data_IF_423362416955
#
_entry.id   IF_423362416955
#
_cell.length_a   1.000
_cell.length_b   1.000
_cell.length_c   1.000
_cell.angle_alpha   90.00
_cell.angle_beta   90.00
_cell.angle_gamma   90.00
#
_symmetry.space_group_name_H-M   'P 1'
#
loop_
_entity.id
_entity.type
_entity.pdbx_description
1 polymer ?
#
# COMPACT_ATOMS: atom_id res chain seq x y z
N UNK A 1 1.43 16.15 4.44
CA UNK A 1 2.67 14.76 4.76
C UNK A 1 1.70 13.67 3.75
N UNK A 2 2.26 12.93 3.01
CA UNK A 2 1.76 12.00 2.37
C UNK A 2 1.75 10.61 3.33
N UNK A 3 0.99 9.75 2.52
CA UNK A 3 0.45 8.30 3.78
C UNK A 3 0.64 7.57 3.17
N UNK A 4 1.06 6.70 3.28
CA UNK A 4 1.16 5.04 2.53
C UNK A 4 -0.14 3.90 3.45
N UNK A 5 -1.24 4.06 2.08
CA UNK A 5 -2.23 2.35 3.19
C UNK A 5 -1.78 1.30 2.64
N UNK A 6 -1.55 0.06 2.74
CA UNK A 6 -1.53 -1.14 2.51
C UNK A 6 -2.45 -1.65 2.42
N UNK A 7 -3.42 -2.32 1.32
CA UNK A 7 -4.78 -2.96 1.27
C UNK A 7 -3.86 -4.53 0.93
N UNK A 8 -4.28 -5.37 1.91
CA UNK A 8 -3.74 -6.94 2.26
C UNK A 8 -5.45 -7.47 2.53
N UNK A 9 -5.05 -8.64 2.54
CA UNK A 9 -5.85 -10.20 2.63
C UNK A 9 -5.36 -10.97 3.59
N UNK A 10 -5.94 -11.70 5.10
CA UNK A 10 -5.26 -12.08 5.58
C UNK A 10 -4.66 -13.65 5.07
N UNK A 11 -5.53 -14.49 3.63
CA UNK A 11 -5.19 -15.25 2.78
C UNK A 11 -4.22 -14.95 2.08
N UNK A 12 -3.41 -14.31 1.55
CA UNK A 12 -2.51 -13.51 0.55
C UNK A 12 -1.14 -13.85 1.20
N UNK A 13 -0.76 -14.41 0.82
CA UNK A 13 1.09 -14.43 1.28
C UNK A 13 1.81 -13.60 0.28
N UNK A 14 1.45 -12.96 -0.72
CA UNK A 14 2.28 -11.76 -0.87
C UNK A 14 2.03 -10.48 -0.11
N UNK A 15 1.28 -10.32 0.28
CA UNK A 15 0.78 -9.21 1.30
C UNK A 15 1.53 -9.46 2.46
N UNK A 16 1.98 -10.47 3.17
CA UNK A 16 2.69 -10.85 4.17
C UNK A 16 4.60 -10.51 4.00
N UNK A 17 4.87 -11.05 2.46
CA UNK A 17 6.03 -10.31 2.48
C UNK A 17 6.29 -9.35 1.70
N UNK A 18 5.21 -8.44 1.88
CA UNK A 18 5.27 -6.95 1.55
C UNK A 18 5.32 -6.54 3.00
N UNK A 19 4.54 -7.01 4.09
CA UNK A 19 4.08 -6.49 5.61
C UNK A 19 5.79 -6.53 5.98
N UNK A 20 6.54 -8.01 5.63
CA UNK A 20 7.97 -7.99 6.54
C UNK A 20 9.03 -6.37 6.07
N UNK A 21 8.81 -6.46 4.02
CA UNK A 21 9.48 -5.29 3.81
C UNK A 21 9.45 -4.05 4.22
N UNK A 22 8.05 -3.86 4.66
CA UNK A 22 7.90 -2.61 5.15
C UNK A 22 8.19 -2.33 6.59
N UNK A 23 8.16 -3.73 7.52
CA UNK A 23 8.58 -3.66 8.68
C UNK A 23 9.92 -3.58 9.16
N UNK A 24 10.84 -4.40 7.64
CA UNK A 24 12.10 -4.57 7.77
C UNK A 24 12.89 -3.06 7.53
N UNK A 25 12.01 -2.48 6.78
CA UNK A 25 12.81 -0.77 6.49
C UNK A 25 12.14 0.23 7.26
N UNK A 26 11.75 0.12 8.13
CA UNK A 26 10.70 0.63 9.39
C UNK A 26 10.04 2.01 8.56
N UNK A 27 8.67 1.60 7.32
CA UNK A 27 7.99 2.16 6.65
C UNK A 27 6.56 2.20 7.38
N UNK A 28 6.71 3.69 7.74
CA UNK A 28 4.93 3.64 8.31
C UNK A 28 4.30 3.39 7.73
N UNK A 29 2.93 2.61 8.00
CA UNK A 29 1.69 2.40 7.12
C UNK A 29 0.55 2.00 7.88
N UNK A 30 -0.76 2.66 6.80
CA UNK A 30 -2.31 2.03 7.16
C UNK A 30 -2.49 1.11 6.34
N UNK A 31 -2.33 -0.18 7.69
CA UNK A 31 -2.83 -1.29 6.78
C UNK A 31 -4.35 -1.84 6.88
N UNK A 32 -4.87 -2.09 5.51
CA UNK A 32 -6.56 -1.81 5.62
C UNK A 32 -6.99 -3.19 5.35
N UNK A 33 -7.33 -4.39 5.70
CA UNK A 33 -8.16 -5.51 4.96
C UNK A 33 -8.95 -5.09 4.30
N UNK A 34 -8.70 -6.10 2.91
CA UNK A 34 -9.68 -5.85 1.44
C UNK A 34 -10.99 -6.17 1.81
N UNK A 35 -10.91 -6.74 2.79
CA UNK A 35 -12.51 -7.80 2.78
C UNK A 35 -12.97 -7.14 3.91
N UNK A 36 -12.68 -5.64 5.00
CA UNK A 36 -13.20 -4.89 5.51
C UNK A 36 -14.10 -4.09 4.93
N UNK A 37 -14.73 -3.05 5.40
CA UNK A 37 -15.70 -1.99 4.74
C UNK A 37 -15.01 -1.28 4.45
N UNK A 38 -13.47 0.05 4.70
CA UNK A 38 -13.36 0.63 4.29
C UNK A 38 -12.30 0.35 3.66
N UNK A 39 -11.97 -1.29 3.07
CA UNK A 39 -10.92 -1.61 2.30
C UNK A 39 -11.96 -1.96 0.81
N UNK A 40 -13.20 -1.85 1.14
CA UNK A 40 -14.15 -1.96 -0.03
C UNK A 40 -13.86 -0.45 -0.19
N UNK A 41 -14.62 0.33 0.26
CA UNK A 41 -14.45 1.45 0.07
C UNK A 41 -13.25 2.68 -0.65
N UNK A 42 -11.88 2.08 -0.45
CA UNK A 42 -10.73 2.18 -0.38
C UNK A 42 -10.52 1.51 -1.82
N UNK A 43 -10.95 0.32 -2.08
CA UNK A 43 -10.40 -0.37 -3.48
C UNK A 43 -11.64 0.06 -4.81
N UNK A 44 -12.49 0.36 -3.86
CA UNK A 44 -13.88 1.33 -5.42
C UNK A 44 -13.27 2.88 -5.31
N UNK A 45 -13.10 3.59 -4.69
CA UNK A 45 -12.76 4.93 -4.76
C UNK A 45 -11.19 5.05 -6.05
N UNK A 46 -9.87 4.39 -5.56
CA UNK A 46 -8.78 4.25 -5.96
C UNK A 46 -8.70 3.10 -7.32
N UNK A 47 -9.41 2.39 -7.37
CA UNK A 47 -9.86 1.33 -8.54
C UNK A 47 -8.90 0.05 -8.34
N UNK A 48 -8.30 -0.44 -7.17
CA UNK A 48 -7.76 -1.33 -6.60
C UNK A 48 -8.25 -2.63 -6.91
N UNK A 49 -7.76 -3.45 -7.44
CA UNK A 49 -8.43 -4.70 -7.97
C UNK A 49 -7.35 -5.95 -7.98
N UNK A 50 -6.47 -5.83 -7.30
CA UNK A 50 -5.60 -6.66 -7.02
C UNK A 50 -4.76 -6.36 -6.00
N UNK A 51 -4.39 -7.71 -4.68
CA UNK A 51 -3.58 -7.74 -3.63
C UNK A 51 -2.19 -8.20 -3.68
N UNK A 52 -0.90 -7.49 -3.32
CA UNK A 52 -1.14 -6.41 -2.32
C UNK A 52 -0.98 -5.04 -3.38
N UNK A 53 -1.27 -4.36 -2.88
CA UNK A 53 -1.46 -2.75 -3.18
C UNK A 53 -1.30 -1.77 -2.18
N UNK A 54 -0.55 -0.98 -2.70
CA UNK A 54 0.11 0.34 -1.79
C UNK A 54 -0.56 1.36 -2.55
N UNK A 55 -0.93 2.04 -1.72
CA UNK A 55 -1.37 3.33 -2.09
C UNK A 55 -1.09 4.75 -1.11
N UNK A 56 -0.10 6.18 -2.06
CA UNK A 56 0.50 7.13 -1.42
C UNK A 56 -0.35 7.99 -1.67
N UNK A 57 -1.04 8.46 -0.83
CA UNK A 57 -2.34 9.97 -0.81
C UNK A 57 -1.54 10.77 -0.19
N UNK A 58 -2.07 12.17 -0.48
CA UNK A 58 -1.86 13.28 0.11
C UNK A 58 -2.71 13.59 1.18
N UNK A 59 -2.16 14.72 1.64
CA UNK A 59 -3.46 15.07 2.90
C UNK A 59 -5.45 15.52 2.98
N UNK A 60 -5.12 15.48 1.78
CA UNK A 60 -6.69 15.64 1.52
C UNK A 60 -6.91 14.55 0.53
N UNK A 61 -6.50 13.69 0.91
CA UNK A 61 -7.14 12.29 0.53
C UNK A 61 -6.35 11.91 -1.53
N UNK A 62 -6.25 12.91 -1.60
CA UNK A 62 -5.60 12.41 -3.22
C UNK A 62 -4.47 11.94 -3.91
N UNK A 63 -4.96 10.58 -4.46
CA UNK A 63 -3.13 9.72 -5.48
C UNK A 63 -2.55 10.05 -5.60
N UNK A 64 -1.60 9.95 -5.02
CA UNK A 64 -0.04 10.44 -5.36
C UNK A 64 0.13 9.23 -6.68
N UNK A 65 0.68 8.10 -5.82
CA UNK A 65 1.46 7.07 -6.30
C UNK A 65 0.52 5.84 -6.02
N UNK A 66 0.44 4.41 -6.81
CA UNK A 66 -0.05 3.10 -6.84
C UNK A 66 0.89 2.46 -6.84
N UNK A 67 0.68 1.37 -6.12
CA UNK A 67 1.64 -0.16 -6.92
C UNK A 67 1.00 -1.37 -6.65
N UNK A 68 0.63 -2.13 -7.97
CA UNK A 68 0.20 -3.36 -7.39
C UNK A 68 1.18 -4.47 -7.37
N UNK A 69 0.91 -5.69 -6.26
CA UNK A 69 2.24 -6.19 -6.30
C UNK A 69 2.96 -5.76 -5.45
N UNK A 70 4.24 -7.11 -5.72
CA UNK A 70 5.52 -7.04 -4.57
C UNK A 70 6.43 -5.81 -5.31
N UNK A 71 7.26 -5.07 -4.75
CA UNK A 71 8.17 -4.15 -5.14
C UNK A 71 9.48 -5.08 -5.69
N UNK A 72 10.29 -5.27 -6.45
CA UNK A 72 11.49 -6.28 -6.85
C UNK A 72 12.37 -5.88 -5.90
N UNK A 73 12.76 -4.66 -5.29
CA UNK A 73 14.08 -5.01 -4.29
C UNK A 73 13.48 -3.89 -3.29
N UNK A 74 14.13 -3.65 -2.00
CA UNK A 74 13.50 -2.80 -1.05
C UNK A 74 14.00 -1.46 -1.38
N UNK A 75 15.19 -1.22 -2.38
CA UNK A 75 15.31 0.21 -3.07
C UNK A 75 14.44 0.57 -3.41
N UNK A 76 13.31 -0.18 -4.59
CA UNK A 76 12.65 0.40 -5.86
C UNK A 76 10.99 0.74 -4.33
N UNK A 77 10.86 -0.18 -3.00
CA UNK A 77 9.91 0.11 -2.03
C UNK A 77 10.11 1.18 -1.58
N UNK A 78 11.44 1.54 -1.34
CA UNK A 78 12.10 3.23 -0.82
C UNK A 78 11.60 4.46 -1.91
N UNK A 79 11.82 4.29 -2.84
CA UNK A 79 11.40 5.50 -3.89
C UNK A 79 10.02 5.16 -3.98
N UNK A 80 9.09 4.17 -3.91
CA UNK A 80 7.77 4.07 -4.36
C UNK A 80 7.10 5.34 -3.45
N UNK A 81 7.37 4.65 -2.02
CA UNK A 81 7.47 5.96 -0.72
C UNK A 81 7.78 7.06 -0.23
N UNK A 82 9.12 7.35 -0.65
CA UNK A 82 10.08 8.72 -0.36
C UNK A 82 9.93 9.82 -1.97
N UNK A 83 9.40 9.25 -2.98
CA UNK A 83 9.57 9.78 -3.61
C UNK A 83 8.99 11.23 -4.02
N UNK A 84 9.42 12.69 -4.48
CA UNK A 84 8.57 13.75 -4.37
C UNK A 84 7.92 13.65 -5.43
N UNK A 85 6.44 14.23 -5.54
CA UNK A 85 5.72 14.63 -6.69
C UNK A 85 6.09 15.89 -7.28
#
# INVERSE_FOLDING_TARGET
>A
MAKLIKLYADWCNPCKVLETMLKDNNIERESVNIDSPDGEDLSLKYNVRAIPTMLVLDESGNLLRKMTGLPATPEDLMKFVYEAD
#
